data_IF_358875205617
#
_entry.id   IF_358875205617
#
_cell.length_a   1.000
_cell.length_b   1.000
_cell.length_c   1.000
_cell.angle_alpha   90.00
_cell.angle_beta   90.00
_cell.angle_gamma   90.00
#
_symmetry.space_group_name_H-M   'P 1'
#
loop_
_entity.id
_entity.type
_entity.pdbx_description
1 polymer ?
#
# COMPACT_ATOMS: atom_id res chain seq x y z
N UNK A 1 -5.83 15.71 -28.53
CA UNK A 1 -5.34 14.76 -27.76
C UNK A 1 -4.86 13.55 -28.75
N UNK A 2 -3.26 12.84 -28.43
CA UNK A 2 -3.34 12.30 -29.04
C UNK A 2 -3.04 10.66 -27.92
N UNK A 3 -3.46 9.83 -28.63
CA UNK A 3 -4.16 8.54 -27.65
C UNK A 3 -2.68 7.95 -27.26
N UNK A 4 -2.61 7.73 -25.53
CA UNK A 4 -1.92 7.12 -25.08
C UNK A 4 -2.21 5.80 -24.46
N UNK A 5 -1.94 4.72 -24.87
CA UNK A 5 -2.13 3.21 -24.70
C UNK A 5 -1.38 3.52 -23.34
N UNK A 6 -0.57 3.80 -23.18
CA UNK A 6 0.61 3.69 -21.53
C UNK A 6 -0.09 4.59 -20.66
N UNK A 7 -0.53 4.86 -20.85
CA UNK A 7 -1.21 5.79 -19.65
C UNK A 7 -2.87 5.09 -19.09
N UNK A 8 -3.28 3.77 -19.79
CA UNK A 8 -4.23 2.38 -18.89
C UNK A 8 -4.03 2.33 -17.79
N UNK A 9 -4.64 2.65 -16.60
CA UNK A 9 -4.50 2.23 -14.81
C UNK A 9 -5.28 1.21 -14.81
N UNK A 10 -4.65 0.02 -15.09
CA UNK A 10 -5.68 -1.62 -14.00
C UNK A 10 -4.64 -1.67 -12.82
N UNK A 11 -5.65 -0.86 -11.76
CA UNK A 11 -5.31 -1.00 -10.49
C UNK A 11 -5.14 -2.14 -9.67
N UNK A 12 -3.94 -3.09 -10.33
CA UNK A 12 -3.49 -4.03 -9.26
C UNK A 12 -3.41 -4.16 -8.24
N UNK A 13 -2.89 -2.93 -7.46
CA UNK A 13 -2.65 -2.94 -6.43
C UNK A 13 -2.78 -1.53 -5.89
N UNK A 14 -3.39 -0.83 -4.66
CA UNK A 14 -3.35 0.41 -4.36
C UNK A 14 -3.11 0.19 -2.84
N UNK A 15 -2.97 1.34 -1.97
CA UNK A 15 -2.90 1.79 -0.45
C UNK A 15 -3.43 2.94 -0.58
N UNK A 16 -4.28 3.73 1.00
CA UNK A 16 -4.43 4.63 1.68
C UNK A 16 -3.83 4.99 2.45
N UNK A 17 -2.94 6.54 2.31
CA UNK A 17 -2.38 6.96 3.71
C UNK A 17 -3.28 7.90 3.79
N UNK A 18 -2.99 7.95 5.49
CA UNK A 18 -4.17 9.18 6.32
C UNK A 18 -3.36 9.94 7.05
N UNK A 19 -3.63 11.32 7.02
CA UNK A 19 -2.95 12.61 8.43
C UNK A 19 -3.82 13.32 9.10
N UNK A 20 -3.63 14.18 9.74
CA UNK A 20 -4.52 15.03 10.37
C UNK A 20 -5.44 15.71 9.35
N UNK A 21 -6.22 16.08 9.38
CA UNK A 21 -7.38 16.82 8.30
C UNK A 21 -6.38 18.14 8.13
N UNK A 22 -6.43 18.34 6.74
CA UNK A 22 -5.88 19.98 6.43
C UNK A 22 -3.90 19.79 6.58
N UNK A 23 -3.78 18.48 6.12
CA UNK A 23 -2.28 17.86 5.98
C UNK A 23 -1.70 18.43 4.92
N UNK A 24 -1.03 19.09 4.29
CA UNK A 24 -0.70 19.57 2.99
C UNK A 24 0.38 18.35 2.37
N UNK A 25 0.34 17.81 1.16
CA UNK A 25 1.00 17.04 0.56
C UNK A 25 2.55 17.80 0.55
N UNK A 26 3.63 16.55 0.89
CA UNK A 26 4.65 17.30 1.07
C UNK A 26 5.82 17.88 -0.02
N UNK A 27 6.78 18.60 0.06
CA UNK A 27 7.26 19.70 -0.72
C UNK A 27 7.61 18.62 -2.20
N UNK A 28 8.10 18.00 -1.98
CA UNK A 28 8.37 16.87 -3.22
C UNK A 28 6.74 16.33 -3.73
N UNK A 29 5.81 17.15 -3.64
CA UNK A 29 4.63 16.20 -3.92
C UNK A 29 4.15 14.84 -3.61
N UNK A 30 3.73 14.11 -4.57
CA UNK A 30 3.12 12.72 -4.32
C UNK A 30 4.20 11.67 -4.65
N UNK A 31 5.37 12.21 -5.27
CA UNK A 31 7.05 11.13 -5.45
C UNK A 31 6.73 10.14 -4.39
N UNK A 32 6.81 10.46 -3.42
CA UNK A 32 6.97 9.73 -2.27
C UNK A 32 6.18 9.01 -1.69
N UNK A 33 4.71 8.68 -2.21
CA UNK A 33 3.92 8.10 -2.07
C UNK A 33 4.03 6.50 -2.75
N UNK A 34 4.16 5.41 -1.87
CA UNK A 34 4.79 4.05 -2.22
C UNK A 34 3.60 2.74 -1.79
N UNK A 35 3.38 1.91 -2.57
CA UNK A 35 1.95 1.29 -2.07
C UNK A 35 2.92 -0.27 -0.72
N UNK A 36 4.30 -0.23 -0.62
CA UNK A 36 5.17 -0.21 0.08
C UNK A 36 5.78 0.79 1.24
N UNK A 37 5.14 1.69 1.11
CA UNK A 37 5.91 2.95 1.75
C UNK A 37 5.03 2.69 3.06
N UNK A 38 5.71 3.07 4.74
CA UNK A 38 4.82 2.85 5.39
C UNK A 38 4.68 4.55 6.33
N UNK A 39 5.20 5.19 5.96
CA UNK A 39 5.01 7.01 6.04
C UNK A 39 5.90 7.73 5.29
N UNK A 40 5.21 8.66 4.92
CA UNK A 40 5.56 10.04 4.70
C UNK A 40 5.89 11.37 4.94
N UNK A 41 6.75 11.89 5.38
CA UNK A 41 6.21 12.84 6.66
C UNK A 41 5.45 12.68 7.47
N UNK A 42 4.09 13.45 7.86
CA UNK A 42 3.10 13.21 8.51
C UNK A 42 1.98 12.10 8.35
N UNK A 43 2.18 11.65 6.98
CA UNK A 43 1.40 10.44 6.50
C UNK A 43 1.43 9.44 6.82
N UNK A 44 0.94 8.28 7.08
CA UNK A 44 1.11 7.56 7.43
C UNK A 44 0.15 6.39 6.83
N UNK A 45 0.76 4.93 6.12
CA UNK A 45 -0.05 4.05 5.73
C UNK A 45 -0.79 3.35 6.66
N UNK A 46 -2.27 3.09 5.86
CA UNK A 46 -3.36 2.50 6.65
C UNK A 46 -3.29 0.89 6.53
N UNK A 47 -1.76 0.44 6.03
CA UNK A 47 -1.70 -1.07 5.90
C UNK A 47 -2.76 -1.62 5.02
N UNK A 48 -2.75 -3.28 4.69
CA UNK A 48 -3.41 -3.60 3.76
C UNK A 48 -5.08 -3.42 3.88
N UNK A 49 -5.41 -3.36 2.81
CA UNK A 49 -6.73 -3.24 2.24
C UNK A 49 -7.74 -3.88 1.40
N UNK A 50 -8.95 -4.86 1.33
CA UNK A 50 -9.71 -5.50 0.88
C UNK A 50 -8.94 -5.55 -0.67
N UNK A 51 -8.95 -6.58 -1.36
CA UNK A 51 -8.69 -6.38 -2.70
C UNK A 51 -10.00 -7.19 -3.49
N UNK A 52 -10.97 -7.58 -2.44
CA UNK A 52 -12.37 -8.17 -2.82
C UNK A 52 -13.23 -6.82 -2.63
N UNK A 53 -13.09 -6.25 -1.63
CA UNK A 53 -13.79 -4.82 -1.71
C UNK A 53 -13.04 -3.73 -1.89
N UNK A 54 -12.22 -3.23 -2.66
CA UNK A 54 -11.70 -2.01 -3.34
C UNK A 54 -12.40 -1.12 -2.77
N UNK A 55 -11.34 -0.07 -2.79
CA UNK A 55 -12.03 1.73 -2.36
C UNK A 55 -12.93 1.98 -3.92
N UNK A 56 -14.04 2.59 -3.23
CA UNK A 56 -14.74 2.93 -3.95
C UNK A 56 -15.23 4.55 -3.81
N UNK A 57 -15.05 5.10 -5.18
CA UNK A 57 -15.83 7.09 -5.14
C UNK A 57 -16.98 6.61 -5.57
N UNK A 58 -18.28 7.03 -4.75
CA UNK A 58 -19.29 7.73 -5.17
C UNK A 58 -19.89 9.00 -4.89
N UNK A 59 -20.34 9.82 -6.20
CA UNK A 59 -21.21 11.10 -5.45
C UNK A 59 -22.70 11.08 -4.86
N UNK A 60 -23.05 11.83 -4.32
CA UNK A 60 -24.76 11.69 -4.33
C UNK A 60 -24.92 13.11 -3.93
N UNK A 61 -25.98 14.00 -4.38
CA UNK A 61 -26.68 15.22 -4.52
C UNK A 61 -26.77 15.58 -5.77
N UNK A 62 -26.62 17.24 -5.70
CA UNK A 62 -26.42 17.37 -7.28
C UNK A 62 -28.00 18.14 -8.04
N UNK A 63 -29.19 18.12 -6.88
CA UNK A 63 -30.33 18.23 -7.94
C UNK A 63 -30.83 19.18 -8.14
N UNK A 64 -31.02 19.42 -9.22
CA UNK A 64 -31.50 20.73 -9.41
C UNK A 64 -33.05 20.73 -9.40
N UNK A 65 -33.19 22.54 -8.70
CA UNK A 65 -33.78 22.68 -8.19
C UNK A 65 -34.28 23.81 -8.86
N UNK A 66 -35.83 24.04 -10.11
CA UNK A 66 -35.50 24.68 -10.89
C UNK A 66 -37.13 26.06 -10.17
N UNK A 67 -36.88 27.36 -10.30
CA UNK A 67 -37.66 28.13 -9.71
C UNK A 67 -38.33 28.77 -11.02
N UNK A 68 -39.80 28.61 -11.45
CA UNK A 68 -40.64 28.79 -12.54
C UNK A 68 -41.09 30.26 -12.03
N UNK A 69 -41.01 30.91 -13.13
CA UNK A 69 -41.99 32.64 -13.46
C UNK A 69 -43.17 32.17 -13.95
N UNK A 70 -44.42 32.73 -13.80
CA UNK A 70 -45.96 32.94 -14.97
C UNK A 70 -45.29 32.94 -16.18
N UNK A 71 -43.75 33.98 -16.66
CA UNK A 71 -43.36 34.58 -17.80
C UNK A 71 -42.50 33.03 -18.48
N UNK A 72 -41.31 32.61 -17.30
CA UNK A 72 -40.78 31.94 -17.34
C UNK A 72 -40.26 30.47 -16.84
N UNK A 73 -40.73 28.88 -17.17
CA UNK A 73 -40.35 28.14 -16.40
C UNK A 73 -38.99 27.58 -16.22
N UNK A 74 -38.32 28.20 -16.76
CA UNK A 74 -37.02 28.38 -16.34
C UNK A 74 -36.24 29.42 -15.70
N UNK A 75 -37.28 30.23 -15.21
CA UNK A 75 -36.36 30.89 -14.48
C UNK A 75 -35.29 31.07 -13.47
N UNK A 76 -34.93 30.40 -12.65
CA UNK A 76 -33.63 29.92 -12.35
C UNK A 76 -33.73 28.48 -11.75
N UNK A 77 -32.12 27.99 -11.56
CA UNK A 77 -32.25 26.77 -11.64
C UNK A 77 -30.91 26.89 -10.37
N UNK A 78 -31.29 26.17 -9.31
CA UNK A 78 -30.17 26.08 -8.30
C UNK A 78 -29.87 24.32 -8.01
N UNK A 79 -28.89 24.08 -7.73
CA UNK A 79 -28.32 22.54 -7.51
C UNK A 79 -28.19 22.37 -5.73
N UNK A 80 -28.40 21.30 -5.40
CA UNK A 80 -27.85 21.28 -4.21
C UNK A 80 -26.34 20.51 -4.02
N UNK A 81 -25.75 20.45 -2.59
CA UNK A 81 -24.96 20.24 -2.62
C UNK A 81 -24.48 18.65 -2.80
N UNK A 82 -23.58 18.44 -3.27
CA UNK A 82 -22.32 17.31 -4.03
C UNK A 82 -21.84 16.33 -3.08
N UNK A 83 -22.18 15.69 -2.37
CA UNK A 83 -21.13 14.93 -0.94
C UNK A 83 -20.38 13.45 -2.26
N UNK A 84 -19.03 13.67 -1.87
CA UNK A 84 -18.39 12.73 -2.46
C UNK A 84 -17.80 11.48 -1.36
N UNK A 85 -18.20 10.12 -1.44
CA UNK A 85 -18.16 9.72 -0.39
C UNK A 85 -17.29 8.48 -0.41
N UNK A 86 -16.30 7.70 0.16
CA UNK A 86 -15.32 7.06 -0.27
C UNK A 86 -15.33 5.79 0.36
N UNK A 87 -15.84 4.82 0.31
CA UNK A 87 -15.53 3.48 1.11
C UNK A 87 -14.44 2.33 0.54
N UNK A 88 -14.48 1.66 1.76
CA UNK A 88 -13.41 0.88 1.57
C UNK A 88 -13.27 -0.14 2.55
N UNK A 89 -12.71 -1.29 2.71
CA UNK A 89 -12.33 -2.29 3.96
C UNK A 89 -10.55 -2.54 4.16
N UNK A 90 -10.55 -2.13 5.52
CA UNK A 90 -8.93 -2.85 5.74
C UNK A 90 -9.46 -3.69 5.98
N UNK A 91 -8.27 -5.03 5.98
CA UNK A 91 -7.51 -6.30 6.28
C UNK A 91 -6.93 -6.44 7.48
N UNK A 92 -6.28 -5.05 7.79
CA UNK A 92 -5.20 -4.75 8.57
C UNK A 92 -5.76 -4.99 10.52
N UNK A 93 -5.65 -6.38 11.30
CA UNK A 93 -6.01 -6.15 12.31
C UNK A 93 -5.16 -5.67 13.66
N UNK A 94 -4.42 -4.75 13.62
CA UNK A 94 -3.77 -4.17 14.29
C UNK A 94 -4.27 -2.80 15.06
N UNK A 95 -3.74 -2.51 15.76
CA UNK A 95 -4.40 -1.68 17.24
C UNK A 95 -4.54 -0.01 16.28
N UNK A 96 -3.28 0.28 15.63
CA UNK A 96 -3.13 1.56 15.00
C UNK A 96 -4.58 1.69 13.97
N UNK A 97 -4.71 0.73 13.04
CA UNK A 97 -6.05 0.63 11.95
C UNK A 97 -7.25 0.44 12.58
N UNK A 98 -7.39 -0.31 13.75
CA UNK A 98 -8.74 -0.77 14.33
C UNK A 98 -9.25 0.78 14.89
N UNK A 99 -8.20 1.32 15.94
CA UNK A 99 -8.28 2.85 16.48
C UNK A 99 -8.73 3.42 15.74
N UNK A 100 -8.53 3.68 14.26
CA UNK A 100 -8.84 4.46 13.00
C UNK A 100 -10.28 4.12 12.58
N UNK A 101 -9.97 2.96 12.32
CA UNK A 101 -11.44 2.96 12.01
C UNK A 101 -12.65 3.08 13.07
N UNK A 102 -12.90 2.26 13.88
CA UNK A 102 -13.49 2.57 15.27
C UNK A 102 -13.91 4.15 15.75
N UNK A 103 -12.50 4.86 15.76
CA UNK A 103 -12.76 5.86 16.85
C UNK A 103 -13.01 5.33 18.28
N UNK A 104 -12.37 4.18 18.72
CA UNK A 104 -12.29 3.56 19.97
C UNK A 104 -11.36 3.83 21.06
N UNK A 105 -11.53 3.27 22.11
CA UNK A 105 -10.41 3.74 23.04
C UNK A 105 -9.90 2.60 24.20
N UNK A 106 -8.77 2.38 24.17
CA UNK A 106 -8.34 1.40 24.89
C UNK A 106 -8.79 0.65 26.57
N UNK A 107 -9.36 -0.74 26.63
CA UNK A 107 -9.20 -0.97 27.87
C UNK A 107 -8.04 -1.67 28.36
N UNK A 108 -7.52 -0.43 29.10
CA UNK A 108 -6.56 -0.87 29.97
C UNK A 108 -6.46 -1.75 30.98
N UNK A 109 -7.24 -2.86 31.11
CA UNK A 109 -7.97 -3.71 32.05
C UNK A 109 -7.28 -4.84 31.56
N UNK A 110 -8.48 -5.02 30.08
CA UNK A 110 -8.56 -6.10 29.18
C UNK A 110 -7.58 -6.25 28.16
N UNK A 111 -7.05 -5.36 28.01
CA UNK A 111 -5.67 -5.10 26.81
C UNK A 111 -6.81 -5.02 25.19
N UNK A 112 -8.20 -4.59 25.46
CA UNK A 112 -8.98 -4.54 24.20
C UNK A 112 -9.38 -3.27 23.44
N UNK A 113 -9.47 -2.92 22.33
CA UNK A 113 -10.34 -1.58 22.10
C UNK A 113 -11.96 -1.52 22.29
N UNK A 114 -12.26 -0.35 22.73
CA UNK A 114 -13.79 -0.46 23.44
C UNK A 114 -14.11 0.66 22.21
N UNK A 115 -15.43 0.62 21.67
CA UNK A 115 -15.89 1.39 20.25
C UNK A 115 -17.53 1.75 21.08
N UNK A 116 -17.99 2.43 20.06
CA UNK A 116 -18.99 3.26 20.84
C UNK A 116 -19.94 3.40 19.70
N UNK A 117 -21.63 3.07 19.69
CA UNK A 117 -22.39 3.28 18.61
C UNK A 117 -22.88 4.53 18.25
N UNK A 118 -21.68 5.46 18.77
CA UNK A 118 -22.44 6.72 18.39
C UNK A 118 -21.22 7.22 17.33
N UNK A 119 -21.73 6.98 16.18
CA UNK A 119 -20.81 8.15 14.97
C UNK A 119 -20.18 9.29 15.59
N UNK A 120 -19.06 8.61 15.87
CA UNK A 120 -17.58 10.17 16.07
C UNK A 120 -16.77 10.61 15.04
N UNK A 121 -16.99 10.98 13.95
CA UNK A 121 -16.54 11.79 12.68
C UNK A 121 -14.98 11.76 13.13
N UNK A 122 -13.82 11.65 12.52
CA UNK A 122 -12.86 11.94 12.45
C UNK A 122 -12.25 12.53 11.67
N UNK A 123 -12.07 13.77 11.72
CA UNK A 123 -11.52 14.67 10.19
C UNK A 123 -9.98 14.11 9.99
N UNK A 124 -9.71 13.83 8.89
CA UNK A 124 -8.90 13.52 8.10
C UNK A 124 -8.22 13.89 6.87
N UNK A 125 -7.14 13.86 6.86
CA UNK A 125 -6.65 14.14 5.01
C UNK A 125 -6.51 12.86 4.78
N UNK A 126 -6.81 12.04 3.58
CA UNK A 126 -6.33 10.93 2.84
C UNK A 126 -5.84 11.25 1.41
N UNK A 127 -4.93 10.03 1.41
CA UNK A 127 -4.27 10.10 -0.05
C UNK A 127 -4.30 8.48 -0.72
N UNK A 128 -5.35 7.98 -1.34
CA UNK A 128 -5.60 6.90 -2.48
C UNK A 128 -4.27 7.01 -3.54
N UNK A 129 -3.88 5.76 -3.25
CA UNK A 129 -2.60 5.43 -4.21
C UNK A 129 -3.23 4.16 -4.79
N UNK A 130 -3.38 4.11 -6.29
CA UNK A 130 -3.76 3.26 -7.58
C UNK A 130 -2.51 3.07 -8.40
N UNK A 131 -1.91 1.53 -7.92
CA UNK A 131 -0.91 1.11 -8.99
C UNK A 131 -0.85 -0.29 -9.67
N UNK A 132 -0.49 -0.17 -11.44
CA UNK A 132 -0.66 -1.37 -11.81
C UNK A 132 0.90 -1.11 -12.05
N UNK A 133 0.96 -2.71 -11.17
CA UNK A 133 2.23 -3.51 -11.35
C UNK A 133 2.87 -3.98 -12.22
N UNK A 134 1.78 -4.30 -13.83
CA UNK A 134 2.19 -4.99 -14.71
C UNK A 134 3.23 -3.72 -15.75
N UNK A 135 2.77 -2.38 -15.50
CA UNK A 135 2.74 -1.48 -16.44
C UNK A 135 3.65 -0.35 -15.55
N UNK A 136 3.68 -0.47 -14.48
CA UNK A 136 4.35 0.71 -13.65
C UNK A 136 4.01 2.08 -13.44
N UNK A 137 2.39 2.05 -13.90
CA UNK A 137 1.35 3.20 -14.15
C UNK A 137 0.78 3.60 -12.37
N UNK A 138 1.10 4.52 -12.23
CA UNK A 138 0.51 5.56 -10.57
C UNK A 138 -0.79 6.21 -10.90
N UNK A 139 -1.87 6.26 -10.23
CA UNK A 139 -2.62 7.15 -10.19
C UNK A 139 -3.20 6.99 -8.19
N UNK A 140 -2.90 8.90 -8.11
CA UNK A 140 -2.98 9.23 -6.65
C UNK A 140 -4.34 10.13 -6.74
N UNK A 141 -5.43 9.91 -5.42
CA UNK A 141 -5.96 10.78 -5.23
C UNK A 141 -6.08 11.16 -3.21
N UNK A 142 -5.68 12.73 -3.76
CA UNK A 142 -6.22 13.47 -2.62
C UNK A 142 -7.17 13.98 -1.64
N UNK A 143 -7.55 13.66 -0.72
CA UNK A 143 -8.70 14.41 -0.05
C UNK A 143 -8.11 15.03 1.09
N UNK A 144 -7.99 16.22 1.37
CA UNK A 144 -7.07 16.97 2.38
C UNK A 144 -8.15 16.86 3.91
N UNK A 145 -9.34 17.17 3.56
CA UNK A 145 -10.23 17.30 4.27
C UNK A 145 -11.42 16.24 4.54
N UNK A 146 -11.82 15.01 5.02
CA UNK A 146 -12.56 14.28 5.03
C UNK A 146 -13.15 13.84 6.58
N UNK A 147 -14.68 13.72 6.73
CA UNK A 147 -15.33 13.13 7.73
C UNK A 147 -15.19 11.20 7.18
N UNK A 148 -13.99 11.00 8.53
CA UNK A 148 -13.95 9.48 8.13
C UNK A 148 -14.75 8.73 9.51
N UNK A 149 -15.29 7.31 9.48
CA UNK A 149 -16.32 6.93 10.76
C UNK A 149 -16.05 5.33 9.45
N UNK A 150 -15.94 4.38 11.07
CA UNK A 150 -16.14 3.03 10.54
C UNK A 150 -17.42 3.12 9.51
N UNK A 151 -17.42 1.94 8.40
CA UNK A 151 -19.10 2.21 7.62
C UNK A 151 -20.27 1.03 8.41
N UNK A 152 -20.96 1.80 8.76
CA UNK A 152 -21.92 0.71 9.23
C UNK A 152 -22.70 -0.19 9.03
N UNK A 153 -23.16 -0.25 7.80
CA UNK A 153 -23.57 -1.40 6.34
C UNK A 153 -22.45 -2.33 6.48
N UNK A 154 -21.30 -2.43 7.15
CA UNK A 154 -20.48 -3.47 6.67
C UNK A 154 -18.67 -3.43 7.79
N UNK A 155 -19.57 -3.02 8.78
CA UNK A 155 -18.92 -3.12 10.02
C UNK A 155 -17.29 -3.52 10.04
N UNK A 156 -17.86 -5.27 10.34
CA UNK A 156 -16.81 -6.41 10.48
C UNK A 156 -17.45 -7.61 9.55
N UNK A 157 -16.83 -8.06 9.08
CA UNK A 157 -16.83 -9.16 7.88
C UNK A 157 -16.23 -10.18 8.53
N UNK A 158 -16.55 -11.95 8.42
CA UNK A 158 -15.63 -12.70 8.62
C UNK A 158 -15.59 -13.53 7.01
N UNK A 159 -14.71 -13.72 6.28
CA UNK A 159 -15.14 -15.06 5.48
C UNK A 159 -14.17 -16.05 5.59
N UNK A 160 -15.02 -16.89 5.20
CA UNK A 160 -13.92 -18.56 5.23
C UNK A 160 -12.92 -18.65 4.00
N UNK A 161 -12.95 -18.07 3.10
CA UNK A 161 -12.35 -18.01 1.68
C UNK A 161 -11.52 -16.59 1.31
N UNK A 162 -11.72 -15.27 2.57
CA UNK A 162 -11.16 -14.31 2.38
C UNK A 162 -10.53 -13.59 3.40
N UNK A 163 -10.10 -12.55 3.95
CA UNK A 163 -9.39 -11.84 5.31
C UNK A 163 -10.54 -11.38 6.25
N UNK A 164 -10.86 -11.51 7.09
CA UNK A 164 -11.23 -10.52 7.88
C UNK A 164 -11.60 -8.44 7.60
N UNK A 165 -12.54 -8.15 7.34
CA UNK A 165 -12.66 -6.82 7.25
C UNK A 165 -13.29 -5.83 7.70
N UNK A 166 -12.74 -4.72 8.07
CA UNK A 166 -12.92 -3.70 8.61
C UNK A 166 -13.70 -2.60 7.88
N UNK A 167 -14.84 -2.26 7.35
CA UNK A 167 -15.41 -1.38 6.79
C UNK A 167 -15.02 0.13 7.33
N UNK A 168 -14.93 0.87 6.39
CA UNK A 168 -14.53 2.31 6.78
C UNK A 168 -15.79 3.39 4.93
N UNK A 169 -16.06 4.58 5.75
CA UNK A 169 -16.36 5.18 5.10
C UNK A 169 -15.82 6.65 5.37
N UNK A 170 -15.43 7.69 4.32
CA UNK A 170 -14.96 8.61 4.48
C UNK A 170 -15.70 9.80 3.70
N UNK A 171 -16.47 11.16 3.83
CA UNK A 171 -16.91 12.31 3.15
C UNK A 171 -16.28 13.14 3.26
N UNK A 172 -15.75 13.68 1.72
CA UNK A 172 -15.10 14.71 1.24
C UNK A 172 -15.64 16.00 1.38
N UNK A 173 -14.93 17.24 2.30
CA UNK A 173 -15.23 18.06 3.01
C UNK A 173 -14.71 19.34 2.32
N UNK A 174 -14.86 20.22 2.02
CA UNK A 174 -14.14 21.63 1.35
C UNK A 174 -13.08 21.92 1.86
N UNK A 175 -11.84 22.47 0.94
CA UNK A 175 -10.33 22.65 2.02
C UNK A 175 -9.83 23.79 1.26
N UNK A 176 -9.14 24.44 1.92
CA UNK A 176 -8.33 25.51 2.36
C UNK A 176 -7.27 25.56 1.39
N UNK A 177 -6.98 24.24 1.74
CA UNK A 177 -5.03 24.08 1.96
C UNK A 177 -4.94 23.93 -0.16
N UNK A 178 -6.30 23.50 -0.42
CA UNK A 178 -6.69 22.97 -2.45
C UNK A 178 -6.36 24.78 -2.75
N UNK A 179 -6.07 24.63 -4.24
CA UNK A 179 -6.26 26.08 -4.20
C UNK A 179 -7.26 26.25 -4.70
N UNK A 180 -7.90 27.55 -4.56
CA UNK A 180 -9.42 27.57 -5.40
C UNK A 180 -9.72 27.82 -6.46
N UNK A 181 -10.29 27.69 -6.91
CA UNK A 181 -11.34 27.63 -8.72
C UNK A 181 -11.06 29.14 -9.06
N UNK A 182 -11.30 29.26 -10.73
CA UNK A 182 -11.08 30.54 -11.26
C UNK A 182 -12.36 31.41 -10.59
N UNK A 183 -13.33 31.24 -9.90
CA UNK A 183 -14.23 31.98 -9.51
C UNK A 183 -14.13 31.36 -7.64
N UNK A 184 -13.41 31.10 -7.24
CA UNK A 184 -13.12 31.30 -6.06
C UNK A 184 -13.56 30.04 -5.23
N UNK A 185 -14.28 28.71 -5.98
CA UNK A 185 -14.46 27.81 -5.22
C UNK A 185 -13.49 27.27 -4.55
N UNK A 186 -13.72 26.26 -3.56
CA UNK A 186 -13.30 25.49 -2.83
C UNK A 186 -12.66 24.35 -3.43
N UNK A 187 -11.60 23.55 -3.58
CA UNK A 187 -11.99 22.18 -3.58
C UNK A 187 -11.82 21.33 -2.32
N UNK A 188 -12.49 20.21 -3.05
CA UNK A 188 -12.87 18.89 -1.99
C UNK A 188 -11.34 17.62 -2.15
N UNK A 189 -10.96 17.32 -3.48
CA UNK A 189 -10.23 16.85 -4.03
C UNK A 189 -9.29 16.77 -4.59
N UNK A 190 -8.22 16.27 -5.27
CA UNK A 190 -7.01 16.63 -6.16
C UNK A 190 -6.53 15.59 -6.71
N UNK A 191 -6.45 15.14 -8.26
CA UNK A 191 -6.31 13.86 -9.10
C UNK A 191 -4.42 13.88 -9.24
N UNK A 192 -3.97 13.24 -9.31
CA UNK A 192 -2.85 12.87 -9.95
C UNK A 192 -2.21 11.57 -10.82
N UNK A 193 -1.81 12.11 -11.87
CA UNK A 193 -2.15 11.30 -12.86
C UNK A 193 -0.44 10.56 -12.84
N UNK A 194 0.07 9.58 -13.79
CA UNK A 194 1.59 9.13 -13.53
C UNK A 194 2.58 9.93 -13.46
N UNK A 195 2.59 10.77 -13.74
CA UNK A 195 3.70 12.03 -14.51
C UNK A 195 3.76 13.06 -13.26
N UNK A 196 3.17 12.86 -12.07
CA UNK A 196 3.02 13.94 -11.00
C UNK A 196 3.72 12.98 -9.80
N UNK A 197 4.30 11.63 -10.16
CA UNK A 197 4.78 10.50 -9.25
C UNK A 197 6.31 10.63 -9.94
N UNK A 198 6.83 11.07 -10.55
CA UNK A 198 8.48 11.55 -11.08
C UNK A 198 8.52 10.43 -12.45
N UNK A 199 9.93 10.79 -13.15
CA UNK A 199 10.21 9.57 -14.51
C UNK A 199 10.86 8.46 -13.45
N UNK A 200 11.62 8.60 -12.45
CA UNK A 200 11.99 7.51 -11.42
C UNK A 200 11.26 6.73 -10.51
N UNK A 201 10.27 5.87 -11.59
CA UNK A 201 9.38 5.40 -10.92
C UNK A 201 10.18 3.89 -10.38
N UNK A 202 11.17 4.25 -9.96
CA UNK A 202 12.30 3.08 -9.52
C UNK A 202 12.06 2.81 -7.70
N UNK A 203 11.33 1.88 -7.37
CA UNK A 203 10.85 1.75 -6.10
C UNK A 203 12.28 0.90 -5.64
N UNK A 204 13.41 1.56 -4.51
CA UNK A 204 15.23 0.86 -5.01
C UNK A 204 14.72 -0.25 -3.54
N UNK A 205 15.38 -1.20 -4.15
CA UNK A 205 16.06 -2.42 -2.73
C UNK A 205 16.44 -1.34 -1.84
N UNK A 206 16.10 -1.55 -0.67
CA UNK A 206 16.70 -1.05 0.66
C UNK A 206 17.14 -2.39 1.50
N UNK A 207 16.82 -3.89 1.44
CA UNK A 207 17.20 -4.73 2.34
C UNK A 207 17.03 -6.25 1.03
N UNK A 208 18.38 -7.04 1.79
CA UNK A 208 17.48 -8.27 1.72
C UNK A 208 18.32 -9.73 2.90
N UNK A 209 17.38 -10.36 3.08
CA UNK A 209 17.48 -11.10 4.28
C UNK A 209 17.43 -12.50 3.74
N UNK A 210 18.32 -13.54 4.47
CA UNK A 210 18.31 -15.08 4.74
C UNK A 210 18.71 -15.52 5.91
N UNK A 211 18.66 -16.79 6.02
CA UNK A 211 19.00 -17.90 7.27
C UNK A 211 20.35 -17.19 7.31
N UNK A 212 20.31 -16.93 8.84
CA UNK A 212 21.95 -16.80 9.14
C UNK A 212 22.50 -18.19 8.83
N UNK A 213 22.02 -19.71 9.29
CA UNK A 213 22.97 -20.75 8.81
C UNK A 213 21.92 -21.96 8.44
N UNK A 214 23.13 -22.67 7.63
CA UNK A 214 21.86 -24.29 7.58
C UNK A 214 23.20 -25.36 7.48
N UNK A 215 22.30 -26.57 7.16
CA UNK A 215 23.21 -27.67 7.07
C UNK A 215 22.72 -28.38 6.11
N UNK A 216 23.82 -29.21 5.28
CA UNK A 216 23.47 -29.71 4.14
C UNK A 216 24.60 -31.01 3.89
N UNK A 217 24.02 -32.28 3.93
CA UNK A 217 24.83 -33.50 3.69
C UNK A 217 25.38 -33.19 2.29
N UNK A 218 27.24 -33.96 2.47
CA UNK A 218 27.51 -34.11 0.93
C UNK A 218 27.15 -34.75 0.27
N UNK A 219 26.82 -34.39 -1.05
CA UNK A 219 26.19 -34.68 -2.35
C UNK A 219 24.53 -34.25 -2.57
N UNK A 220 23.94 -33.89 -1.03
CA UNK A 220 22.48 -33.46 -1.24
C UNK A 220 22.49 -31.96 -1.58
N UNK A 221 20.95 -31.20 -1.81
CA UNK A 221 20.94 -29.84 -2.38
C UNK A 221 20.14 -29.67 -0.83
N UNK A 222 19.72 -28.47 -0.77
CA UNK A 222 18.72 -27.47 -0.24
C UNK A 222 18.38 -26.11 -0.75
N UNK A 223 17.11 -26.04 -0.64
CA UNK A 223 16.97 -24.23 -1.05
C UNK A 223 16.78 -23.52 0.15
N UNK A 224 17.54 -22.34 0.09
CA UNK A 224 17.65 -21.07 1.03
C UNK A 224 16.58 -20.18 0.28
N UNK A 225 15.57 -19.97 1.12
CA UNK A 225 14.96 -18.70 0.69
C UNK A 225 15.30 -17.28 1.01
N UNK A 226 15.47 -16.20 0.22
CA UNK A 226 15.49 -15.04 0.49
C UNK A 226 14.45 -14.05 -0.12
N UNK A 227 14.30 -13.09 0.67
CA UNK A 227 13.42 -11.95 0.84
C UNK A 227 13.84 -10.50 0.46
N UNK A 228 13.47 -9.91 -0.42
CA UNK A 228 14.22 -8.57 -0.78
C UNK A 228 13.31 -7.30 -0.34
N UNK A 229 13.33 -6.32 0.51
CA UNK A 229 13.00 -5.54 0.74
C UNK A 229 12.77 -4.01 0.21
N UNK A 230 11.62 -3.45 -0.16
CA UNK A 230 10.68 -3.38 -0.26
C UNK A 230 10.45 -5.11 -0.80
N UNK A 231 9.42 -5.30 -1.06
CA UNK A 231 8.75 -6.47 -1.51
C UNK A 231 8.56 -6.48 -3.04
N UNK A 232 8.25 -4.98 -3.72
CA UNK A 232 7.64 -4.41 -4.47
C UNK A 232 8.85 -3.44 -5.58
N UNK A 233 10.68 -3.30 -5.22
CA UNK A 233 11.20 -3.01 -5.91
C UNK A 233 11.23 -3.65 -6.86
N UNK A 234 11.65 -2.60 -8.28
CA UNK A 234 11.62 -2.17 -9.34
C UNK A 234 12.46 -3.31 -9.86
N UNK A 235 13.87 -3.91 -9.15
CA UNK A 235 14.56 -4.66 -9.76
C UNK A 235 15.21 -5.20 -8.40
N UNK A 236 14.43 -6.70 -8.38
CA UNK A 236 14.35 -7.73 -7.56
C UNK A 236 15.81 -8.87 -7.76
N UNK A 237 16.30 -8.53 -9.27
CA UNK A 237 17.12 -9.68 -9.64
C UNK A 237 18.56 -9.51 -8.95
N UNK A 238 19.24 -10.48 -8.41
CA UNK A 238 20.19 -11.10 -7.86
C UNK A 238 21.11 -11.90 -8.15
N UNK A 239 22.18 -11.71 -7.58
CA UNK A 239 23.54 -12.66 -8.10
C UNK A 239 23.47 -13.09 -6.61
N UNK A 240 24.46 -14.85 -6.92
CA UNK A 240 24.79 -15.52 -5.30
C UNK A 240 25.78 -16.11 -5.22
N UNK A 241 26.73 -16.48 -4.35
CA UNK A 241 28.04 -16.80 -4.32
C UNK A 241 28.44 -17.76 -3.11
N UNK A 242 29.30 -18.32 -3.52
CA UNK A 242 29.89 -19.63 -2.53
C UNK A 242 31.61 -18.77 -2.17
N UNK A 243 31.74 -18.81 -0.83
CA UNK A 243 33.11 -18.48 -0.02
C UNK A 243 33.75 -19.87 -0.63
N UNK A 244 33.63 -20.49 -0.73
CA UNK A 244 34.06 -22.41 -1.07
C UNK A 244 33.59 -23.15 -1.67
N UNK A 245 33.41 -23.17 -3.46
CA UNK A 245 32.81 -23.72 -4.13
C UNK A 245 33.48 -25.37 -4.12
N UNK A 246 34.27 -25.82 -3.82
CA UNK A 246 35.05 -27.01 -2.99
C UNK A 246 34.49 -27.69 -1.80
N UNK A 247 33.62 -26.58 -1.06
CA UNK A 247 32.85 -27.34 -0.30
C UNK A 247 31.31 -27.46 -0.84
N UNK A 248 30.89 -26.13 -0.95
CA UNK A 248 29.28 -26.32 -1.20
C UNK A 248 29.46 -25.56 -2.25
N UNK A 249 28.34 -25.19 -3.34
CA UNK A 249 28.05 -24.60 -5.04
C UNK A 249 26.92 -24.02 -4.89
N UNK A 250 26.80 -23.05 -4.91
CA UNK A 250 25.23 -21.94 -5.45
C UNK A 250 24.95 -21.81 -6.60
N UNK A 251 23.30 -21.47 -6.78
CA UNK A 251 22.44 -21.98 -8.04
C UNK A 251 21.58 -21.14 -7.70
N UNK A 252 21.22 -19.83 -8.32
CA UNK A 252 19.73 -19.33 -8.44
C UNK A 252 18.84 -20.17 -9.17
N UNK A 253 17.55 -20.62 -7.80
CA UNK A 253 16.46 -21.20 -7.83
C UNK A 253 15.54 -20.40 -8.87
N UNK A 254 14.15 -20.73 -8.08
CA UNK A 254 12.68 -20.45 -8.49
C UNK A 254 12.66 -19.18 -7.85
N UNK A 255 11.94 -17.93 -8.43
CA UNK A 255 12.08 -16.51 -7.98
C UNK A 255 12.18 -16.33 -5.92
N UNK A 256 12.86 -15.62 -5.65
CA UNK A 256 13.02 -15.75 -3.74
C UNK A 256 13.86 -16.85 -2.92
N UNK A 257 14.91 -17.51 -4.45
CA UNK A 257 15.51 -18.88 -3.62
C UNK A 257 16.79 -19.29 -4.25
N UNK A 258 17.41 -19.94 -3.58
CA UNK A 258 18.96 -20.12 -4.47
C UNK A 258 19.34 -21.55 -3.75
N UNK A 259 19.58 -22.25 -4.35
CA UNK A 259 19.58 -24.23 -4.10
C UNK A 259 21.21 -24.35 -3.59
N UNK A 260 21.57 -24.75 -3.32
CA UNK A 260 23.14 -24.87 -2.06
C UNK A 260 23.06 -26.29 -2.29
N UNK A 261 23.88 -26.74 -3.07
CA UNK A 261 24.42 -28.29 -2.91
C UNK A 261 25.75 -28.62 -2.49
N UNK A 262 26.23 -29.68 -1.60
CA UNK A 262 26.87 -30.10 -0.12
C UNK A 262 27.84 -30.76 -1.20
N UNK A 263 29.06 -30.22 -1.63
CA UNK A 263 30.49 -30.76 -2.80
C UNK A 263 31.04 -31.87 -1.92
N UNK A 264 31.66 -31.41 -0.18
CA UNK A 264 32.95 -31.72 0.62
C UNK A 264 32.42 -31.18 1.83
N UNK A 265 32.61 -32.16 2.81
CA UNK A 265 32.28 -31.69 4.31
C UNK A 265 33.16 -30.51 4.46
N UNK A 266 32.41 -29.65 5.39
CA UNK A 266 33.15 -28.48 5.64
C UNK A 266 32.60 -27.32 6.08
N UNK A 267 32.54 -25.85 5.43
CA UNK A 267 32.46 -24.78 6.02
C UNK A 267 31.89 -24.06 4.39
N UNK A 268 31.30 -23.27 4.45
CA UNK A 268 30.87 -22.36 2.95
C UNK A 268 30.35 -21.04 3.91
N UNK A 269 30.32 -19.74 3.00
CA UNK A 269 29.45 -18.83 3.41
C UNK A 269 28.59 -19.05 1.73
N UNK A 270 27.52 -18.72 1.91
CA UNK A 270 26.58 -18.63 0.67
C UNK A 270 26.44 -17.07 0.51
N UNK A 271 26.25 -16.04 0.08
CA UNK A 271 25.85 -14.54 -0.36
C UNK A 271 24.79 -14.55 -1.40
N UNK A 272 23.97 -13.53 -1.29
CA UNK A 272 23.28 -13.06 -2.22
C UNK A 272 23.16 -11.84 -1.89
N UNK A 273 23.04 -11.40 -3.59
CA UNK A 273 23.48 -9.60 -3.89
C UNK A 273 22.61 -9.32 -4.76
N UNK A 274 22.13 -8.16 -3.81
CA UNK A 274 21.07 -7.29 -5.01
C UNK A 274 21.41 -7.21 -6.12
N UNK A 275 21.37 -7.09 -7.16
CA UNK A 275 21.78 -6.29 -8.43
C UNK A 275 21.82 -4.10 -8.34
N UNK A 276 20.50 -4.20 -7.75
CA UNK A 276 19.99 -2.15 -7.19
C UNK A 276 20.32 -2.95 -5.72
N UNK A 277 20.60 -1.53 -5.81
CA UNK A 277 21.40 -1.18 -4.21
C UNK A 277 22.41 -1.80 -3.39
N UNK A 278 22.87 -3.08 -4.27
CA UNK A 278 24.13 -3.41 -3.93
C UNK A 278 24.01 -4.22 -2.53
N UNK A 279 22.48 -4.74 -1.80
CA UNK A 279 22.26 -5.04 -0.53
C UNK A 279 22.59 -6.55 -0.88
N UNK A 280 22.98 -7.09 0.92
CA UNK A 280 23.61 -8.16 0.64
C UNK A 280 23.09 -9.11 2.46
N UNK A 281 23.04 -10.51 1.59
CA UNK A 281 22.49 -11.63 2.84
C UNK A 281 23.60 -12.86 2.90
N UNK A 282 24.26 -13.31 3.90
CA UNK A 282 24.90 -14.25 3.90
C UNK A 282 24.50 -15.30 5.13
N UNK A 283 24.38 -16.83 4.20
CA UNK A 283 24.28 -17.68 5.14
C UNK A 283 25.85 -18.77 5.14
N UNK A 284 25.64 -18.72 6.57
CA UNK A 284 26.84 -19.84 6.82
C UNK A 284 26.34 -21.10 6.83
N UNK A 285 26.64 -22.36 5.67
CA UNK A 285 26.74 -23.72 5.40
C UNK A 285 27.88 -24.65 6.15
N UNK A 286 26.81 -25.47 6.58
CA UNK A 286 28.24 -26.75 7.15
C UNK A 286 27.52 -27.87 6.31
N UNK A 287 28.46 -28.46 5.33
CA UNK A 287 28.26 -29.69 4.64
C UNK A 287 29.33 -30.80 5.90
N UNK A 288 27.74 -31.59 5.91
CA UNK A 288 28.20 -32.84 6.97
C UNK A 288 28.83 -33.90 6.19
N UNK A 289 29.65 -34.41 6.80
CA UNK A 289 29.82 -35.99 5.82
C UNK A 289 28.65 -37.27 5.59
N UNK A 290 28.98 -38.05 5.43
CA UNK A 290 28.07 -38.90 4.74
C UNK A 290 28.01 -39.74 6.40
N UNK A 291 27.06 -40.09 6.77
CA UNK A 291 26.96 -41.17 8.13
C UNK A 291 28.09 -42.40 7.63
N UNK A 292 29.02 -42.66 8.17
CA UNK A 292 29.70 -43.60 7.88
C UNK A 292 28.84 -45.41 8.03
N UNK A 293 28.82 -45.72 6.55
CA UNK A 293 28.56 -47.38 6.64
C UNK A 293 29.31 -48.13 7.42
#
# INVERSE_FOLDING_TARGET
MAINTKSLVNATRGTVFFAPAETPLPENGVSGFGVSTGTVGEWQNMGHTSNDNRLQFSADGGDATTLATWLDPNARTTYSDVTLTVTGASVQADRTSLKLIYNGWEDEKNGGLVTTNQKREQKLALFVLAYDAGQNVKFGVYMPNVSFAYDASNMISFSDSGFTEFGFSANTQSSTVLPAGPNGEQGTFELFDAAAFGTDMTVAVTGVSMPKTASVAQGASIDLAYTITPADATNQKVTASSSSEANATVTLGSAGKVTVRGVKAGSANITVTTEDGKKTATTAVTVTAPAGA
#
